data_IF_030468984301
#
_entry.id   IF_030468984301
#
_cell.length_a   1.000
_cell.length_b   1.000
_cell.length_c   1.000
_cell.angle_alpha   90.00
_cell.angle_beta   90.00
_cell.angle_gamma   90.00
#
_symmetry.space_group_name_H-M   'P 1'
#
loop_
_entity.id
_entity.type
_entity.pdbx_description
1 polymer ?
#
# COMPACT_ATOMS: atom_id res chain seq x y z
N UNK A 1 -0.02 -29.22 12.94
CA UNK A 1 0.90 -30.52 12.38
C UNK A 1 0.63 -31.12 11.23
N UNK A 2 1.27 -30.60 9.85
CA UNK A 2 1.32 -31.63 8.66
C UNK A 2 2.66 -31.31 8.32
N UNK A 3 2.97 -32.63 8.10
CA UNK A 3 4.68 -33.55 8.17
C UNK A 3 4.53 -33.87 6.19
N UNK A 4 5.71 -33.54 5.80
CA UNK A 4 6.05 -33.86 5.00
C UNK A 4 6.03 -32.65 3.72
N UNK A 5 6.98 -32.40 3.25
CA UNK A 5 7.52 -31.55 2.33
C UNK A 5 7.68 -29.86 2.85
N UNK A 6 8.30 -28.99 3.02
CA UNK A 6 8.65 -27.40 3.10
C UNK A 6 7.93 -26.86 1.54
N UNK A 7 6.77 -27.45 1.04
CA UNK A 7 6.56 -26.62 -0.58
C UNK A 7 6.10 -25.49 0.07
N UNK A 8 6.43 -23.75 -0.13
CA UNK A 8 5.94 -22.73 -0.17
C UNK A 8 4.35 -23.13 -1.12
N UNK A 9 3.09 -22.94 -0.49
CA UNK A 9 2.31 -23.19 -0.93
C UNK A 9 1.39 -21.85 -1.29
N UNK A 10 0.88 -21.47 -2.26
CA UNK A 10 1.10 -19.68 -2.18
C UNK A 10 -0.88 -20.04 -2.30
N UNK A 11 -1.73 -18.34 -2.45
CA UNK A 11 -2.93 -18.82 -2.40
C UNK A 11 -3.92 -19.47 -3.95
N UNK A 12 -3.10 -19.19 -4.78
CA UNK A 12 -3.34 -19.64 -6.20
C UNK A 12 -3.47 -21.39 -6.21
N UNK A 13 -2.03 -21.90 -5.50
CA UNK A 13 -2.14 -23.07 -5.63
C UNK A 13 -3.53 -24.09 -4.37
N UNK A 14 -3.40 -23.60 -3.86
CA UNK A 14 -4.28 -23.94 -2.53
C UNK A 14 -5.93 -23.64 -3.00
N UNK A 15 -6.18 -22.37 -3.99
CA UNK A 15 -7.77 -22.40 -4.57
C UNK A 15 -7.68 -22.86 -5.45
N UNK A 16 -6.70 -23.75 -6.54
CA UNK A 16 -6.51 -24.52 -7.38
C UNK A 16 -6.84 -26.22 -6.95
N UNK A 17 -6.24 -26.62 -6.32
CA UNK A 17 -6.52 -27.86 -5.12
C UNK A 17 -7.73 -27.95 -4.37
N UNK A 18 -8.71 -26.67 -3.86
CA UNK A 18 -9.31 -26.93 -3.50
C UNK A 18 -10.92 -27.09 -4.58
N UNK A 19 -10.49 -26.49 -6.15
CA UNK A 19 -11.16 -26.46 -7.07
C UNK A 19 -11.29 -27.89 -7.75
N UNK A 20 -10.94 -28.77 -7.03
CA UNK A 20 -10.71 -30.07 -7.58
C UNK A 20 -11.75 -30.85 -6.73
N UNK A 21 -12.10 -30.07 -5.72
CA UNK A 21 -13.34 -30.71 -4.45
C UNK A 21 -14.83 -30.40 -4.89
N UNK A 22 -15.59 -31.60 -4.75
CA UNK A 22 -17.24 -31.18 -4.72
C UNK A 22 -17.72 -30.30 -3.15
N UNK A 23 -16.91 -30.21 -2.58
CA UNK A 23 -17.08 -29.84 -1.35
C UNK A 23 -17.07 -28.50 -1.05
N UNK A 24 -17.82 -27.65 -0.19
CA UNK A 24 -17.21 -26.25 0.06
C UNK A 24 -15.64 -26.88 1.34
N UNK A 25 -14.72 -25.68 0.90
CA UNK A 25 -13.59 -25.83 1.90
C UNK A 25 -13.54 -24.54 2.27
N UNK A 26 -12.99 -24.50 3.79
CA UNK A 26 -12.73 -23.57 4.80
C UNK A 26 -11.22 -23.34 4.72
N UNK A 27 -10.32 -22.71 4.16
CA UNK A 27 -8.85 -22.37 4.42
C UNK A 27 -9.33 -21.27 5.67
N UNK A 28 -8.07 -21.44 6.78
CA UNK A 28 -7.28 -20.59 7.41
C UNK A 28 -6.40 -20.70 7.61
N UNK A 29 -5.14 -19.71 7.95
CA UNK A 29 -3.80 -19.30 8.05
C UNK A 29 -3.47 -19.02 9.20
N UNK A 30 -2.45 -19.48 9.80
CA UNK A 30 -1.90 -19.66 11.02
C UNK A 30 -0.97 -18.23 10.98
N UNK A 31 -0.89 -17.31 11.65
CA UNK A 31 -0.17 -16.09 12.18
C UNK A 31 1.27 -16.34 11.39
N UNK A 32 2.13 -17.53 11.87
CA UNK A 32 3.35 -17.25 10.78
C UNK A 32 3.42 -17.18 9.76
N UNK A 33 2.59 -18.68 8.79
CA UNK A 33 2.17 -18.36 7.54
C UNK A 33 1.78 -17.05 6.87
N UNK A 34 0.94 -16.15 7.62
CA UNK A 34 0.23 -14.65 7.12
C UNK A 34 1.34 -14.27 7.13
N UNK A 35 2.55 -13.69 8.28
CA UNK A 35 3.67 -12.91 7.85
C UNK A 35 4.72 -13.38 7.07
N UNK A 36 4.52 -14.81 6.49
CA UNK A 36 5.60 -15.05 5.75
C UNK A 36 5.02 -14.68 4.61
N UNK A 37 4.19 -14.57 3.89
CA UNK A 37 3.90 -14.99 3.20
C UNK A 37 2.87 -13.56 2.30
N UNK A 38 2.76 -12.27 3.12
CA UNK A 38 2.10 -11.35 2.71
C UNK A 38 3.37 -10.37 2.60
N UNK A 39 2.86 -9.12 1.71
CA UNK A 39 3.82 -8.17 1.78
C UNK A 39 4.60 -7.09 2.82
N UNK A 40 5.46 -6.88 2.95
CA UNK A 40 6.10 -6.02 3.79
C UNK A 40 5.31 -4.49 3.63
N UNK A 41 5.13 -3.79 4.26
CA UNK A 41 5.16 -2.14 4.05
C UNK A 41 5.94 -1.44 3.69
N UNK A 42 6.23 -0.79 2.74
CA UNK A 42 7.58 -0.07 2.22
C UNK A 42 7.78 0.81 3.08
N UNK A 43 9.09 0.92 2.97
CA UNK A 43 9.61 2.20 3.89
C UNK A 43 9.22 3.18 3.15
N UNK A 44 8.57 4.14 3.78
CA UNK A 44 8.06 6.00 3.05
C UNK A 44 8.11 6.94 4.39
N UNK A 45 9.17 7.96 3.25
CA UNK A 45 9.21 9.45 3.36
C UNK A 45 8.61 10.28 3.15
N UNK A 46 8.05 11.09 3.63
CA UNK A 46 7.03 12.17 3.38
C UNK A 46 7.67 13.32 3.74
N UNK A 47 7.84 14.42 2.88
CA UNK A 47 8.23 16.00 3.66
C UNK A 47 7.27 16.98 3.05
N UNK A 48 6.34 17.54 3.95
CA UNK A 48 5.54 18.18 4.16
C UNK A 48 5.63 19.66 3.68
N UNK A 49 5.26 20.82 3.36
CA UNK A 49 5.36 22.51 3.69
C UNK A 49 4.00 22.88 3.02
N UNK A 50 3.71 23.82 4.02
CA UNK A 50 2.45 24.95 3.60
C UNK A 50 3.07 26.47 3.92
N UNK A 51 2.62 27.06 3.28
CA UNK A 51 2.22 28.70 3.76
C UNK A 51 0.74 29.08 3.90
N UNK A 52 1.05 29.60 5.02
CA UNK A 52 -0.33 30.12 6.00
C UNK A 52 -0.70 31.78 5.49
N UNK A 53 -1.76 31.90 6.12
CA UNK A 53 -2.41 33.15 5.62
C UNK A 53 -2.09 33.58 7.35
N UNK A 54 -2.67 34.71 7.71
CA UNK A 54 -2.93 35.45 9.04
C UNK A 54 -3.89 34.84 9.83
N UNK A 55 -4.68 33.81 9.51
CA UNK A 55 -6.10 33.56 10.34
C UNK A 55 -5.38 32.03 10.51
N UNK A 56 -4.18 31.76 10.06
CA UNK A 56 -3.80 30.59 10.16
C UNK A 56 -4.01 29.36 9.09
N UNK A 57 -4.66 29.71 7.91
CA UNK A 57 -5.08 28.64 7.00
C UNK A 57 -4.26 28.70 5.60
N UNK A 58 -3.98 27.33 5.78
CA UNK A 58 -3.30 26.99 4.41
C UNK A 58 -3.70 27.96 2.89
N UNK A 59 -2.83 28.32 2.84
CA UNK A 59 -2.67 29.06 1.12
C UNK A 59 -1.93 28.28 0.25
N UNK A 60 -0.93 27.38 0.72
CA UNK A 60 -0.21 26.87 -0.31
C UNK A 60 0.57 25.54 0.12
N UNK A 61 0.25 24.41 -0.54
CA UNK A 61 1.29 23.18 0.05
C UNK A 61 1.82 22.47 -0.92
N UNK A 62 2.87 22.25 -0.15
CA UNK A 62 3.66 20.79 -0.86
C UNK A 62 4.09 19.67 -0.36
N UNK A 63 4.12 18.72 -1.09
CA UNK A 63 4.04 17.55 -1.05
C UNK A 63 5.34 16.52 -1.31
N UNK A 64 6.20 16.00 -1.03
CA UNK A 64 7.72 15.43 -1.71
C UNK A 64 7.02 13.92 -1.06
N UNK A 65 6.95 12.56 -1.74
CA UNK A 65 6.89 11.34 -1.68
C UNK A 65 8.14 10.78 -1.51
N UNK A 66 8.80 9.57 -1.04
CA UNK A 66 9.57 8.45 -1.38
C UNK A 66 9.14 7.47 -1.06
N UNK A 67 8.91 6.56 -1.87
CA UNK A 67 7.99 5.26 -1.38
C UNK A 67 8.06 4.16 -2.44
N UNK A 68 8.53 3.11 -2.33
CA UNK A 68 8.45 1.92 -3.37
C UNK A 68 6.98 1.81 -3.58
N UNK A 69 6.70 1.79 -4.99
CA UNK A 69 5.81 1.10 -6.02
C UNK A 69 5.58 -0.29 -6.02
N UNK A 70 4.18 -0.49 -5.04
CA UNK A 70 3.51 -1.79 -4.80
C UNK A 70 2.64 -2.15 -5.63
N UNK A 71 1.71 -1.65 -6.58
CA UNK A 71 1.05 -1.37 -7.14
C UNK A 71 1.25 -1.09 -9.02
N UNK A 72 2.41 -0.37 -8.53
CA UNK A 72 2.82 0.04 -10.12
C UNK A 72 2.69 1.93 -9.98
N UNK A 73 3.07 2.80 -11.46
CA UNK A 73 3.05 4.24 -11.02
C UNK A 73 1.52 4.05 -12.01
N UNK A 74 0.65 5.06 -11.51
CA UNK A 74 -0.31 6.16 -12.73
C UNK A 74 -0.03 7.17 -12.51
N UNK A 75 0.36 8.02 -13.75
CA UNK A 75 0.50 9.58 -14.28
C UNK A 75 2.13 9.67 -12.81
N UNK A 76 2.82 8.56 -13.22
CA UNK A 76 4.01 8.93 -12.48
C UNK A 76 3.92 9.04 -10.87
N UNK A 77 2.37 8.47 -9.93
CA UNK A 77 2.76 8.28 -8.79
C UNK A 77 1.84 7.18 -8.76
N UNK A 78 2.76 6.79 -7.32
CA UNK A 78 1.91 5.53 -6.28
C UNK A 78 0.44 6.10 -5.64
N UNK A 79 -0.59 5.86 -5.76
CA UNK A 79 -1.80 6.08 -5.15
C UNK A 79 -1.70 5.73 -4.38
N UNK A 80 -1.33 4.99 -3.50
CA UNK A 80 -1.27 4.34 -2.02
C UNK A 80 -0.12 4.74 -1.40
N UNK A 81 0.97 5.64 -2.15
CA UNK A 81 1.96 6.47 -1.41
C UNK A 81 1.95 7.50 -1.28
N UNK A 82 0.76 8.05 -1.94
CA UNK A 82 0.57 9.69 -1.60
C UNK A 82 -0.92 9.63 -1.03
N UNK A 83 -1.77 8.49 -0.85
CA UNK A 83 -2.79 8.61 -0.44
C UNK A 83 -3.26 9.58 0.98
N UNK A 84 -3.82 10.39 0.74
CA UNK A 84 -3.83 11.64 2.18
C UNK A 84 -3.35 12.89 2.10
N UNK A 85 -2.15 12.85 1.15
CA UNK A 85 -1.44 13.60 0.57
C UNK A 85 -1.61 14.37 -0.58
N UNK A 86 -1.84 13.53 -1.40
CA UNK A 86 -2.05 14.27 -2.92
C UNK A 86 -3.79 14.26 -3.24
N UNK A 87 -4.65 13.76 -2.12
CA UNK A 87 -5.87 14.07 -2.25
C UNK A 87 -6.57 14.76 -0.98
N UNK A 88 -5.77 16.10 -0.58
CA UNK A 88 -5.77 17.02 0.29
C UNK A 88 -7.93 17.10 0.38
N UNK A 89 -8.27 17.02 1.77
CA UNK A 89 -9.66 17.05 1.23
C UNK A 89 -9.92 19.00 1.86
N UNK A 90 -9.15 19.70 1.56
CA UNK A 90 -9.23 21.13 2.17
C UNK A 90 -8.89 21.65 0.97
N UNK A 91 -9.82 23.10 0.35
CA UNK A 91 -9.76 23.86 -0.30
C UNK A 91 -8.45 24.66 -0.02
N UNK A 92 -7.51 23.93 -0.36
CA UNK A 92 -6.14 25.03 -0.47
C UNK A 92 -5.54 25.06 -1.72
N UNK A 93 -5.53 26.62 -2.16
CA UNK A 93 -5.71 26.83 -3.43
C UNK A 93 -4.53 26.83 -4.12
N UNK A 94 -3.30 26.82 -3.65
CA UNK A 94 -1.60 26.06 -4.81
C UNK A 94 -1.37 24.90 -4.19
N UNK A 95 -1.20 24.06 -4.63
CA UNK A 95 -0.90 22.75 -4.20
C UNK A 95 0.28 21.66 -5.16
N UNK A 96 0.97 21.55 -4.77
CA UNK A 96 2.32 20.83 -5.40
C UNK A 96 3.10 20.04 -5.21
N UNK A 97 2.79 18.51 -6.04
CA UNK A 97 3.18 17.30 -5.45
C UNK A 97 4.46 16.81 -6.44
N UNK A 98 5.29 15.73 -5.47
CA UNK A 98 6.21 14.82 -6.00
C UNK A 98 6.66 13.49 -5.33
N UNK A 99 6.59 12.42 -6.72
CA UNK A 99 7.25 11.41 -5.97
C UNK A 99 8.20 11.03 -6.91
N UNK A 100 8.75 10.42 -5.88
CA UNK A 100 9.81 9.58 -6.29
C UNK A 100 10.05 8.16 -5.99
N UNK A 101 10.47 6.89 -6.46
CA UNK A 101 10.86 5.75 -5.94
C UNK A 101 12.19 5.60 -5.50
N UNK A 102 12.52 5.24 -4.41
CA UNK A 102 13.98 4.80 -3.73
C UNK A 102 14.60 4.08 -5.21
#
# INVERSE_FOLDING_TARGET
MNTSTNARLSFGSLAEAASKLTVPVKLTFSRDDDIQHDRYRPAAYAKLSAALDADGWPIAYTGRVVCSSFTGLQNGLNREGVAGVADVLYDIPNVHFEYHEP
#
